data_IF_009107171876
#
_entry.id   IF_009107171876
#
_cell.length_a   1.000
_cell.length_b   1.000
_cell.length_c   1.000
_cell.angle_alpha   90.00
_cell.angle_beta   90.00
_cell.angle_gamma   90.00
#
_symmetry.space_group_name_H-M   'P 1'
#
loop_
_entity.id
_entity.type
_entity.pdbx_description
1 polymer ?
#
# COMPACT_ATOMS: atom_id res chain seq x y z
N UNK A 1 -67.64 4.58 -8.84
CA UNK A 1 -67.75 6.03 -8.26
C UNK A 1 -66.87 6.62 -8.66
N UNK A 2 -66.76 8.23 -9.34
CA UNK A 2 -66.06 8.99 -9.24
C UNK A 2 -65.88 10.25 -8.03
N UNK A 3 -64.78 10.49 -7.67
CA UNK A 3 -64.60 11.86 -7.34
C UNK A 3 -62.66 12.17 -7.51
N UNK A 4 -62.83 13.37 -8.72
CA UNK A 4 -63.05 14.38 -8.73
C UNK A 4 -62.35 15.67 -7.63
N UNK A 5 -61.54 16.23 -8.55
CA UNK A 5 -60.88 17.81 -7.81
C UNK A 5 -60.36 17.48 -6.59
N UNK A 6 -59.35 18.55 -6.73
CA UNK A 6 -58.12 19.34 -7.79
C UNK A 6 -57.44 20.91 -6.78
N UNK A 7 -56.84 21.81 -7.40
CA UNK A 7 -55.64 22.20 -7.04
C UNK A 7 -55.58 23.63 -6.12
N UNK A 8 -54.41 23.92 -5.53
CA UNK A 8 -54.05 25.06 -5.55
C UNK A 8 -52.24 24.97 -5.16
N UNK A 9 -51.29 25.64 -6.38
CA UNK A 9 -51.17 26.83 -6.53
C UNK A 9 -49.84 27.68 -5.90
N UNK A 10 -48.87 27.88 -6.31
CA UNK A 10 -48.01 29.20 -6.28
C UNK A 10 -47.36 29.81 -4.91
N UNK A 11 -46.43 30.19 -4.67
CA UNK A 11 -45.61 30.85 -5.44
C UNK A 11 -43.78 30.86 -5.39
N UNK A 12 -43.00 31.53 -6.02
CA UNK A 12 -42.04 32.59 -6.06
C UNK A 12 -41.42 33.09 -4.30
N UNK A 13 -40.63 33.37 -4.01
CA UNK A 13 -40.33 34.19 -4.59
C UNK A 13 -38.31 35.05 -3.57
N UNK A 14 -37.21 35.04 -4.36
CA UNK A 14 -36.21 35.48 -4.36
C UNK A 14 -35.80 36.23 -3.68
N UNK A 15 -34.26 36.54 -3.02
CA UNK A 15 -33.54 37.77 -2.95
C UNK A 15 -33.00 38.31 -1.22
N UNK A 16 -32.02 38.89 -1.19
CA UNK A 16 -31.09 39.44 -1.22
C UNK A 16 -30.02 39.49 -0.29
N UNK A 17 -28.61 39.56 -0.92
CA UNK A 17 -27.48 40.04 -0.13
C UNK A 17 -27.17 40.89 1.32
N UNK A 18 -26.59 41.20 1.80
CA UNK A 18 -25.27 42.20 2.50
C UNK A 18 -23.83 42.11 2.53
N UNK A 19 -23.14 42.81 2.44
CA UNK A 19 -21.74 42.88 1.95
C UNK A 19 -21.11 43.75 2.99
N UNK A 20 -20.32 42.96 4.45
CA UNK A 20 -19.48 44.12 4.43
C UNK A 20 -17.62 44.03 4.53
N UNK A 21 -17.12 44.60 4.02
CA UNK A 21 -15.56 44.26 4.24
C UNK A 21 -14.61 44.43 5.13
N UNK A 22 -13.89 44.32 5.70
CA UNK A 22 -12.56 45.13 5.91
C UNK A 22 -11.40 44.52 5.75
N UNK A 23 -10.44 45.15 5.23
CA UNK A 23 -8.99 44.79 4.84
C UNK A 23 -8.10 44.40 6.06
N UNK A 24 -7.32 44.44 5.41
CA UNK A 24 -5.49 43.89 6.00
C UNK A 24 -4.95 44.71 6.91
N UNK A 25 -3.43 44.50 7.76
CA UNK A 25 -2.68 43.76 7.42
C UNK A 25 -2.05 43.11 8.39
N UNK A 26 -0.69 42.01 8.35
CA UNK A 26 0.52 42.45 8.79
C UNK A 26 0.66 40.90 9.37
N UNK A 27 1.63 40.95 8.69
CA UNK A 27 3.36 39.93 8.70
C UNK A 27 3.76 39.45 10.49
N UNK A 28 3.01 37.85 10.21
CA UNK A 28 4.13 37.60 11.33
C UNK A 28 4.76 36.33 10.74
N UNK A 29 6.19 36.58 10.25
CA UNK A 29 7.31 35.17 9.63
C UNK A 29 7.51 34.35 11.12
N UNK A 30 6.93 33.21 11.17
CA UNK A 30 6.92 32.32 12.01
C UNK A 30 8.04 31.31 11.78
N UNK A 31 9.22 31.45 11.69
CA UNK A 31 10.50 30.34 11.22
C UNK A 31 9.95 29.10 11.57
N UNK A 32 9.24 27.81 11.55
CA UNK A 32 9.28 27.22 11.67
C UNK A 32 10.69 25.96 11.72
N UNK A 33 11.19 25.87 12.96
CA UNK A 33 12.80 25.25 12.65
C UNK A 33 12.68 24.11 12.25
N UNK A 34 13.47 23.83 11.02
CA UNK A 34 13.60 22.17 10.94
C UNK A 34 14.08 21.28 12.28
N UNK A 35 13.21 20.35 12.35
CA UNK A 35 13.86 19.33 13.20
C UNK A 35 15.10 18.15 12.80
N UNK A 36 15.95 18.13 12.91
CA UNK A 36 17.05 17.65 11.97
C UNK A 36 16.90 16.32 12.37
N UNK A 37 16.86 15.59 11.03
CA UNK A 37 16.48 13.93 10.41
C UNK A 37 17.34 12.60 11.95
N UNK A 38 16.64 11.87 12.09
CA UNK A 38 17.26 11.08 13.48
C UNK A 38 18.24 10.03 12.18
N UNK A 39 18.99 10.54 13.40
CA UNK A 39 20.48 9.65 13.15
C UNK A 39 20.43 8.41 12.34
N UNK A 40 21.10 8.06 11.09
CA UNK A 40 21.62 7.09 10.83
C UNK A 40 22.35 6.17 11.32
N UNK A 41 22.07 5.32 12.26
CA UNK A 41 22.25 3.99 13.02
C UNK A 41 23.13 2.80 12.01
N UNK A 42 24.98 3.05 12.19
CA UNK A 42 25.42 2.19 11.74
C UNK A 42 25.40 0.91 12.07
N UNK A 43 25.13 0.19 12.02
CA UNK A 43 25.94 -1.47 12.81
C UNK A 43 24.96 -2.84 11.67
N UNK A 44 26.02 -3.52 12.38
CA UNK A 44 27.80 -3.87 11.88
C UNK A 44 28.22 -4.83 10.84
N UNK A 45 29.31 -4.02 10.49
CA UNK A 45 29.92 -5.31 9.45
C UNK A 45 30.39 -6.82 10.42
N UNK A 46 29.55 -7.97 10.06
CA UNK A 46 29.78 -9.01 10.66
C UNK A 46 30.55 -9.88 9.52
N UNK A 47 32.10 -9.15 9.51
CA UNK A 47 33.07 -10.28 8.87
C UNK A 47 33.14 -12.36 9.03
N UNK A 48 32.87 -12.42 8.22
CA UNK A 48 33.01 -14.58 8.31
C UNK A 48 34.66 -14.02 8.70
N UNK A 49 35.14 -14.51 9.82
CA UNK A 49 36.51 -14.50 9.92
C UNK A 49 36.91 -15.70 10.49
N UNK A 50 36.62 -17.14 10.04
CA UNK A 50 37.26 -18.02 10.42
C UNK A 50 37.47 -19.26 9.27
N UNK A 51 38.90 -19.37 8.59
CA UNK A 51 39.26 -20.52 8.16
C UNK A 51 38.78 -21.46 8.24
N UNK A 52 37.80 -22.63 7.56
CA UNK A 52 38.22 -24.17 8.11
C UNK A 52 38.94 -24.76 6.76
N UNK A 53 40.39 -24.88 7.35
CA UNK A 53 41.37 -25.90 6.57
C UNK A 53 41.09 -27.21 6.87
N UNK A 54 41.37 -28.10 5.60
CA UNK A 54 41.58 -29.92 6.07
C UNK A 54 40.20 -30.68 6.09
N UNK A 55 39.84 -31.05 4.95
CA UNK A 55 40.06 -31.76 4.63
C UNK A 55 39.21 -33.14 5.20
N UNK A 56 37.96 -33.99 4.39
CA UNK A 56 37.73 -35.12 4.41
C UNK A 56 37.49 -35.54 3.06
N UNK A 57 38.98 -36.44 2.83
CA UNK A 57 38.74 -37.34 1.69
C UNK A 57 37.79 -38.29 1.69
N UNK A 58 36.46 -38.34 1.72
CA UNK A 58 35.35 -39.46 2.06
C UNK A 58 35.42 -40.09 0.32
N UNK A 59 35.63 -41.12 0.29
CA UNK A 59 35.57 -42.32 -0.53
C UNK A 59 33.93 -42.95 -0.46
N UNK A 60 33.03 -42.59 -1.44
CA UNK A 60 31.84 -43.35 -1.28
C UNK A 60 30.60 -42.65 -1.16
N UNK A 61 29.71 -42.42 -1.86
CA UNK A 61 28.44 -42.83 -1.85
C UNK A 61 28.13 -42.76 -3.30
N UNK A 62 27.48 -43.96 -3.49
CA UNK A 62 26.39 -44.47 -4.12
C UNK A 62 25.50 -43.16 -4.52
N UNK A 63 24.81 -43.10 -5.75
CA UNK A 63 23.50 -42.46 -6.29
C UNK A 63 22.89 -42.96 -5.95
N UNK A 64 22.30 -42.99 -4.35
CA UNK A 64 21.02 -43.42 -4.07
C UNK A 64 20.46 -42.01 -3.49
N UNK A 65 20.26 -40.80 -4.67
CA UNK A 65 19.50 -39.27 -3.87
C UNK A 65 18.35 -39.64 -3.34
N UNK A 66 18.31 -40.04 -1.65
CA UNK A 66 17.16 -39.80 -0.68
C UNK A 66 16.29 -38.96 -1.36
N UNK A 67 14.81 -40.07 -2.23
CA UNK A 67 13.75 -39.10 -2.69
C UNK A 67 13.23 -38.06 -1.53
N UNK A 68 13.49 -38.48 -0.46
CA UNK A 68 12.63 -37.54 0.48
C UNK A 68 13.47 -36.44 1.31
N UNK A 69 14.65 -36.39 0.99
CA UNK A 69 15.23 -34.88 0.67
C UNK A 69 15.40 -33.97 -0.30
N UNK A 70 14.62 -34.58 -1.25
CA UNK A 70 14.50 -33.82 -3.07
C UNK A 70 12.59 -33.40 -2.66
N UNK A 71 12.29 -33.94 -1.71
CA UNK A 71 10.63 -33.69 -1.50
C UNK A 71 10.30 -32.54 -0.77
N UNK A 72 11.40 -32.79 0.64
CA UNK A 72 11.66 -32.16 1.48
C UNK A 72 11.93 -30.42 0.72
N UNK A 73 12.56 -30.23 -0.12
CA UNK A 73 13.59 -28.92 -0.81
C UNK A 73 12.01 -29.00 -1.64
N UNK A 74 11.62 -29.26 -2.56
CA UNK A 74 10.23 -28.67 -3.07
C UNK A 74 9.79 -28.38 -2.40
N UNK A 75 9.42 -28.90 -1.67
CA UNK A 75 8.07 -28.18 -0.38
C UNK A 75 8.40 -26.95 0.13
N UNK A 76 10.00 -26.72 0.52
CA UNK A 76 10.32 -25.87 1.01
C UNK A 76 10.11 -24.45 -0.38
N UNK A 77 10.81 -24.74 -1.03
CA UNK A 77 11.04 -23.56 -2.29
C UNK A 77 8.78 -23.28 -2.82
N UNK A 78 8.30 -24.37 -2.62
CA UNK A 78 6.78 -24.24 -2.73
C UNK A 78 6.40 -23.21 -1.87
N UNK A 79 6.55 -23.20 -0.68
CA UNK A 79 6.50 -22.09 0.08
C UNK A 79 7.02 -21.07 0.75
N UNK A 80 8.33 -20.74 -0.04
CA UNK A 80 8.55 -19.54 -0.24
C UNK A 80 7.95 -18.87 -1.31
N UNK A 81 7.73 -20.19 -2.55
CA UNK A 81 7.09 -19.01 -3.32
C UNK A 81 5.28 -18.72 -3.34
N UNK A 82 4.84 -19.07 -2.21
CA UNK A 82 3.48 -19.18 -1.95
C UNK A 82 3.55 -17.87 -1.02
N UNK A 83 4.53 -17.77 -0.06
CA UNK A 83 4.69 -16.57 0.85
C UNK A 83 5.41 -15.11 0.00
N UNK A 84 5.76 -15.45 -0.97
CA UNK A 84 6.42 -14.30 -1.97
C UNK A 84 4.75 -14.00 -2.43
N UNK A 85 3.93 -14.81 -3.03
CA UNK A 85 3.15 -14.56 -4.14
C UNK A 85 1.86 -13.91 -3.23
N UNK A 86 1.78 -14.18 -1.69
CA UNK A 86 0.92 -13.06 -1.10
C UNK A 86 1.06 -11.92 -1.12
N UNK A 87 2.03 -11.67 -0.94
CA UNK A 87 2.97 -9.97 -1.12
C UNK A 87 2.36 -9.41 -2.02
N UNK A 88 1.74 -9.70 -2.76
CA UNK A 88 1.14 -9.54 -3.70
C UNK A 88 -0.30 -9.38 -4.12
N UNK A 89 -0.83 -9.85 -2.90
CA UNK A 89 -2.53 -9.67 -3.13
C UNK A 89 -2.39 -8.28 -2.23
N UNK A 90 -4.45 -7.90 -2.66
CA UNK A 90 -4.71 -6.55 -2.26
C UNK A 90 -4.93 -6.96 -0.62
N UNK A 91 -4.26 -5.77 -0.57
CA UNK A 91 -4.37 -5.36 1.30
C UNK A 91 -5.93 -5.57 2.15
N UNK A 92 -6.63 -5.58 1.21
CA UNK A 92 -7.97 -5.31 1.87
C UNK A 92 -8.77 -6.68 1.93
N UNK A 93 -9.01 -7.17 0.47
CA UNK A 93 -9.58 -8.77 0.34
C UNK A 93 -8.59 -9.79 0.60
N UNK A 94 -7.03 -9.66 0.25
CA UNK A 94 -6.39 -10.66 0.26
C UNK A 94 -6.50 -12.12 -0.45
N UNK A 95 -7.26 -11.90 -1.61
CA UNK A 95 -7.57 -12.60 -2.49
C UNK A 95 -7.12 -12.39 -3.70
N UNK A 96 -7.16 -11.32 -4.20
CA UNK A 96 -6.71 -10.64 -5.97
C UNK A 96 -5.84 -9.93 -5.68
N UNK A 97 -4.66 -10.00 -6.46
CA UNK A 97 -3.64 -9.67 -7.12
C UNK A 97 -3.80 -7.60 -6.90
N UNK A 98 -2.81 -7.32 -6.35
CA UNK A 98 -2.53 -5.61 -6.54
C UNK A 98 -2.75 -5.52 -7.72
N UNK A 99 -3.67 -4.13 -8.38
CA UNK A 99 -4.10 -3.68 -9.69
C UNK A 99 -3.99 -1.97 -9.46
N UNK A 100 -3.65 -1.55 -8.60
CA UNK A 100 -4.13 0.24 -8.37
C UNK A 100 -3.08 0.74 -7.59
N UNK A 101 -2.46 1.99 -8.47
CA UNK A 101 -1.88 2.98 -7.78
C UNK A 101 -2.26 4.16 -6.72
N UNK A 102 -2.08 4.77 -5.73
CA UNK A 102 -2.43 5.89 -5.14
C UNK A 102 -1.85 6.85 -5.15
N UNK A 103 -2.16 8.26 -5.48
CA UNK A 103 -1.60 9.42 -5.97
C UNK A 103 -2.29 10.23 -4.73
N UNK A 104 -1.46 11.06 -4.05
CA UNK A 104 0.12 11.89 -4.79
C UNK A 104 0.94 10.56 -3.90
N UNK A 105 0.74 9.42 -2.94
CA UNK A 105 1.76 8.27 -2.14
C UNK A 105 2.46 7.19 -3.38
N UNK A 106 1.90 7.30 -4.35
CA UNK A 106 2.56 5.86 -4.84
C UNK A 106 2.27 4.79 -4.59
N UNK A 107 1.55 4.18 -3.62
CA UNK A 107 1.43 2.99 -3.03
C UNK A 107 0.73 1.97 -3.92
N UNK A 108 0.77 0.62 -4.13
CA UNK A 108 0.13 -0.27 -5.01
C UNK A 108 -0.43 -1.36 -3.73
N UNK A 109 -1.06 -1.34 -3.39
CA UNK A 109 -1.36 -2.08 -2.61
C UNK A 109 -3.00 -2.53 -2.29
N UNK A 110 -3.79 -2.48 -3.58
CA UNK A 110 -5.22 -2.51 -3.53
C UNK A 110 -5.36 -3.20 -4.86
N UNK A 111 -6.57 -4.38 -4.94
CA UNK A 111 -7.12 -4.68 -6.45
C UNK A 111 -8.13 -3.63 -7.38
N UNK A 112 -8.33 -3.44 -8.65
CA UNK A 112 -9.56 -2.79 -9.30
C UNK A 112 -10.78 -2.70 -8.30
N UNK A 113 -10.74 -3.84 -7.86
CA UNK A 113 -12.53 -4.08 -7.41
C UNK A 113 -12.16 -3.17 -5.76
N UNK A 114 -11.47 -3.39 -5.12
CA UNK A 114 -10.95 -3.05 -3.65
C UNK A 114 -10.99 -0.96 -3.75
N UNK A 115 -9.99 -0.74 -4.80
CA UNK A 115 -9.59 0.28 -4.89
C UNK A 115 -10.50 1.71 -4.97
N UNK A 116 -11.73 1.57 -5.19
CA UNK A 116 -12.61 2.47 -5.48
C UNK A 116 -13.54 2.78 -3.87
N UNK A 117 -13.51 1.86 -3.14
CA UNK A 117 -13.73 1.56 -1.47
C UNK A 117 -13.23 2.43 -0.65
N UNK A 118 -11.75 2.68 -0.81
CA UNK A 118 -10.40 2.99 0.21
C UNK A 118 -10.41 4.91 -0.25
N UNK A 119 -10.40 5.41 1.07
CA UNK A 119 -9.85 6.85 0.80
C UNK A 119 -8.73 7.26 1.16
N UNK A 120 -8.11 6.26 2.17
CA UNK A 120 -6.81 6.59 2.76
C UNK A 120 -5.86 5.26 2.13
N UNK A 121 -4.32 5.73 1.97
CA UNK A 121 -3.99 4.74 1.65
C UNK A 121 -3.80 3.87 2.74
N UNK A 122 -3.94 2.01 2.88
CA UNK A 122 -3.70 1.24 3.93
C UNK A 122 -2.25 1.50 4.19
N UNK A 123 -1.53 1.64 3.67
CA UNK A 123 0.32 1.56 3.76
C UNK A 123 0.13 2.84 4.72
N UNK A 124 0.39 4.09 4.44
CA UNK A 124 0.73 5.39 4.83
C UNK A 124 -0.27 6.15 4.92
N UNK A 125 -1.55 5.56 5.06
CA UNK A 125 -2.73 6.72 5.45
C UNK A 125 -3.11 7.94 4.58
N UNK A 126 -2.35 8.68 3.75
CA UNK A 126 -2.01 9.72 2.89
C UNK A 126 -3.62 9.66 2.31
N UNK A 127 -4.34 10.55 2.39
CA UNK A 127 -5.72 10.83 1.25
C UNK A 127 -5.22 10.69 0.08
N UNK A 128 -5.96 9.85 -0.56
CA UNK A 128 -6.35 9.46 -1.96
C UNK A 128 -7.12 10.32 -2.81
N UNK A 129 -6.15 11.40 -3.48
CA UNK A 129 -6.39 11.95 -4.71
C UNK A 129 -7.02 11.54 -5.89
N UNK A 130 -5.96 10.47 -6.68
CA UNK A 130 -6.40 9.87 -7.35
C UNK A 130 -6.01 7.90 -7.74
N UNK A 131 -5.92 7.89 -8.48
CA UNK A 131 -6.00 6.03 -8.96
C UNK A 131 -5.68 5.84 -10.35
N UNK A 132 -4.76 4.97 -10.45
CA UNK A 132 -4.66 4.37 -11.86
C UNK A 132 -4.03 3.27 -11.73
N UNK A 133 -4.90 2.42 -13.13
CA UNK A 133 -4.81 1.09 -12.84
C UNK A 133 -3.18 0.63 -13.31
N UNK A 134 -2.55 -0.44 -12.65
CA UNK A 134 -1.11 -0.76 -12.94
C UNK A 134 -0.87 -1.95 -13.81
N UNK A 135 -0.25 -2.26 -14.75
CA UNK A 135 -0.41 -3.75 -15.55
C UNK A 135 0.53 -3.76 -15.41
N UNK A 136 1.19 -5.33 -14.63
CA UNK A 136 2.47 -6.22 -14.46
C UNK A 136 2.57 -7.29 -16.06
N UNK A 137 3.68 -7.16 -16.48
CA UNK A 137 4.30 -7.32 -17.93
C UNK A 137 4.96 -8.94 -17.57
#
# INVERSE_FOLDING_TARGET
>A
AVHTANPSSSSSSSSSSSSAAHATPASSSGSQPLTPLPSFVPAPSTTPSAASAAGTAGAGSSDDADPDALRQQVVALQKELADTKELLLCRVCCEVPLGTVFLPCGHICCCVGCGPHVHLCPICREPIGQMHRVYQN
#
